data_IF_242967420179
#
_entry.id   IF_242967420179
#
_cell.length_a   1.000
_cell.length_b   1.000
_cell.length_c   1.000
_cell.angle_alpha   90.00
_cell.angle_beta   90.00
_cell.angle_gamma   90.00
#
_symmetry.space_group_name_H-M   'P 1'
#
loop_
_entity.id
_entity.type
_entity.pdbx_description
1 polymer ?
#
# COMPACT_ATOMS: atom_id res chain seq x y z
N UNK A 1 13.41 2.19 -24.04
CA UNK A 1 14.65 3.29 -23.53
C UNK A 1 13.86 4.42 -22.65
N UNK A 2 14.58 4.56 -21.52
CA UNK A 2 14.06 5.56 -20.58
C UNK A 2 13.93 7.08 -20.78
N UNK A 3 12.81 7.72 -20.99
CA UNK A 3 12.97 9.15 -20.96
C UNK A 3 13.86 9.96 -21.08
N UNK A 4 14.48 10.81 -21.14
CA UNK A 4 15.77 11.76 -21.21
C UNK A 4 15.26 12.90 -20.03
N UNK A 5 14.01 13.19 -20.37
CA UNK A 5 13.70 13.84 -18.94
C UNK A 5 13.53 13.52 -18.30
N UNK A 6 12.93 12.43 -17.66
CA UNK A 6 12.94 11.14 -16.45
C UNK A 6 14.60 11.07 -15.89
N UNK A 7 15.54 10.75 -16.88
CA UNK A 7 17.05 10.63 -16.53
C UNK A 7 17.14 11.85 -15.54
N UNK A 8 16.86 13.06 -16.80
CA UNK A 8 17.75 14.25 -15.98
C UNK A 8 16.95 14.92 -14.69
N UNK A 9 15.69 14.13 -14.48
CA UNK A 9 14.93 14.90 -13.01
C UNK A 9 15.01 13.45 -12.22
N UNK A 10 15.22 12.32 -12.20
CA UNK A 10 15.74 11.55 -11.56
C UNK A 10 17.69 11.65 -11.21
N UNK A 11 18.22 11.85 -11.67
CA UNK A 11 19.66 12.52 -11.46
C UNK A 11 19.73 13.49 -10.29
N UNK A 12 18.87 14.86 -10.89
CA UNK A 12 18.70 16.31 -9.64
C UNK A 12 17.49 15.61 -8.57
N UNK A 13 17.29 14.57 -8.21
CA UNK A 13 16.26 14.14 -7.19
C UNK A 13 17.15 13.14 -6.19
N UNK A 14 17.94 12.24 -6.88
CA UNK A 14 18.52 11.24 -5.86
C UNK A 14 20.20 11.35 -5.95
N UNK A 15 20.87 12.24 -7.13
CA UNK A 15 22.20 12.34 -7.74
C UNK A 15 22.50 11.27 -8.72
N UNK A 16 23.68 11.59 -9.52
CA UNK A 16 23.88 10.45 -10.10
C UNK A 16 24.40 9.48 -9.85
N UNK A 17 25.29 8.77 -8.98
CA UNK A 17 25.11 7.86 -8.46
C UNK A 17 24.24 6.77 -8.15
N UNK A 18 23.27 7.09 -7.46
CA UNK A 18 21.89 6.57 -7.10
C UNK A 18 21.12 6.51 -8.02
N UNK A 19 21.10 7.01 -9.17
CA UNK A 19 20.49 7.36 -10.57
C UNK A 19 20.81 6.43 -11.79
N UNK A 20 22.41 5.92 -11.62
CA UNK A 20 22.71 4.71 -12.37
C UNK A 20 21.92 3.49 -12.06
N UNK A 21 22.19 3.23 -10.48
CA UNK A 21 21.89 1.87 -9.73
C UNK A 21 20.51 1.43 -10.18
N UNK A 22 19.41 3.00 -9.70
CA UNK A 22 18.14 2.72 -10.51
C UNK A 22 17.79 2.25 -12.41
N UNK A 23 18.57 2.82 -12.70
CA UNK A 23 18.52 2.39 -14.07
C UNK A 23 18.86 1.09 -14.62
N UNK A 24 19.81 0.68 -14.01
CA UNK A 24 20.16 -0.80 -13.75
C UNK A 24 19.09 -1.49 -12.92
N UNK A 25 18.63 -0.99 -12.21
CA UNK A 25 17.37 -1.99 -12.01
C UNK A 25 16.20 -1.72 -12.27
N UNK A 26 15.70 -0.94 -13.20
CA UNK A 26 14.88 -1.00 -14.01
C UNK A 26 14.61 -1.77 -14.92
N UNK A 27 16.07 -2.19 -15.82
CA UNK A 27 16.71 -3.02 -16.54
C UNK A 27 16.86 -4.51 -16.18
N UNK A 28 16.74 -4.63 -15.09
CA UNK A 28 16.24 -6.20 -14.34
C UNK A 28 14.95 -6.59 -14.14
N UNK A 29 14.75 -8.20 -14.26
CA UNK A 29 14.00 -8.66 -14.49
C UNK A 29 13.09 -8.28 -12.49
N UNK A 30 11.61 -7.24 -12.36
CA UNK A 30 10.94 -7.18 -10.85
C UNK A 30 11.03 -8.74 -10.11
N UNK A 31 11.52 -9.05 -9.05
CA UNK A 31 11.22 -10.26 -8.29
C UNK A 31 10.02 -10.27 -8.30
N UNK A 32 9.73 -11.20 -7.72
CA UNK A 32 8.25 -12.06 -7.57
C UNK A 32 8.43 -12.21 -5.90
N UNK A 33 7.43 -11.34 -5.64
CA UNK A 33 7.16 -11.78 -3.85
C UNK A 33 5.87 -11.47 -3.71
N UNK A 34 5.38 -12.43 -2.08
CA UNK A 34 4.75 -12.28 -1.42
C UNK A 34 4.42 -12.32 -0.08
N UNK A 35 3.21 -11.73 0.57
CA UNK A 35 3.31 -11.61 1.97
C UNK A 35 2.06 -12.85 2.96
N UNK A 36 2.61 -13.62 3.72
CA UNK A 36 1.78 -14.63 4.10
C UNK A 36 1.12 -13.86 5.07
N UNK A 37 -0.06 -14.39 5.10
CA UNK A 37 -1.09 -14.14 5.99
C UNK A 37 -1.15 -15.12 7.64
N UNK A 38 -0.27 -14.19 8.71
CA UNK A 38 0.05 -14.90 9.73
C UNK A 38 -1.36 -15.41 10.72
N UNK A 39 -2.95 -15.08 10.29
CA UNK A 39 -4.08 -15.65 10.96
C UNK A 39 -4.62 -16.70 10.65
N UNK A 40 -3.99 -17.21 9.23
CA UNK A 40 -4.61 -18.43 8.90
C UNK A 40 -3.41 -19.53 8.58
N UNK A 41 -3.83 -20.70 8.77
CA UNK A 41 -3.10 -22.11 8.81
C UNK A 41 -3.04 -22.84 7.75
N UNK A 42 -2.67 -21.54 6.25
CA UNK A 42 -2.38 -22.19 4.87
C UNK A 42 -0.74 -22.13 4.98
N UNK A 43 -0.19 -23.09 4.22
CA UNK A 43 1.06 -23.16 3.42
C UNK A 43 1.59 -21.77 2.57
N UNK A 44 2.50 -21.37 3.48
CA UNK A 44 2.91 -20.16 2.92
C UNK A 44 4.39 -20.65 1.36
N UNK A 45 4.08 -20.09 0.23
CA UNK A 45 5.47 -20.41 -0.70
C UNK A 45 6.87 -20.34 -0.04
N UNK A 46 7.86 -21.07 0.21
CA UNK A 46 9.38 -20.78 0.72
C UNK A 46 9.52 -19.42 -0.25
N UNK A 47 10.27 -18.80 0.65
CA UNK A 47 11.67 -17.87 -0.27
C UNK A 47 12.05 -17.10 0.90
N UNK A 48 13.13 -16.19 -0.23
CA UNK A 48 13.92 -15.22 0.86
C UNK A 48 13.25 -14.22 1.45
N UNK A 49 13.46 -13.86 2.78
CA UNK A 49 12.70 -13.30 3.94
C UNK A 49 12.76 -11.67 3.35
N UNK A 50 12.02 -11.26 3.69
CA UNK A 50 11.59 -9.52 3.34
C UNK A 50 12.26 -9.05 4.44
N UNK A 51 13.41 -8.02 4.52
CA UNK A 51 13.93 -7.54 5.67
C UNK A 51 13.20 -6.87 6.49
N UNK A 52 12.38 -6.01 6.58
CA UNK A 52 11.53 -5.23 6.31
C UNK A 52 10.14 -5.68 6.80
N UNK A 53 9.63 -7.07 6.54
CA UNK A 53 8.36 -7.62 6.66
C UNK A 53 8.61 -9.10 7.26
N UNK A 54 8.24 -9.56 8.34
CA UNK A 54 8.23 -11.11 8.86
C UNK A 54 7.78 -11.73 8.20
N UNK A 55 6.57 -11.50 7.69
CA UNK A 55 5.81 -12.08 6.54
C UNK A 55 5.80 -12.50 5.14
N UNK A 56 6.58 -11.22 4.94
CA UNK A 56 7.15 -11.22 3.48
C UNK A 56 8.22 -12.21 2.89
N UNK A 57 7.96 -12.51 1.42
CA UNK A 57 9.13 -13.84 0.93
C UNK A 57 9.23 -13.11 -0.54
N UNK A 58 10.23 -13.28 -0.84
CA UNK A 58 10.64 -13.15 -2.11
C UNK A 58 11.19 -14.33 -3.19
N UNK A 59 10.69 -14.81 -3.82
CA UNK A 59 9.62 -16.31 -4.34
C UNK A 59 11.32 -16.13 -5.42
N UNK A 60 11.98 -17.25 -5.65
CA UNK A 60 13.19 -17.66 -6.43
C UNK A 60 12.41 -17.29 -7.85
N UNK A 61 10.84 -17.98 -8.30
CA UNK A 61 10.59 -17.93 -9.72
C UNK A 61 9.52 -17.20 -9.35
N UNK A 62 8.72 -16.84 -10.90
CA UNK A 62 6.84 -16.55 -10.43
C UNK A 62 6.06 -17.68 -10.67
N UNK A 63 5.55 -18.19 -9.96
CA UNK A 63 4.48 -19.31 -9.83
C UNK A 63 3.26 -18.94 -10.90
N UNK A 64 2.35 -19.99 -11.17
CA UNK A 64 1.17 -19.62 -11.76
C UNK A 64 0.30 -19.55 -10.55
N UNK A 65 -0.03 -18.25 -9.70
CA UNK A 65 -0.56 -18.08 -8.78
C UNK A 65 -2.23 -18.50 -8.42
N UNK A 66 -2.53 -18.37 -9.16
CA UNK A 66 -4.01 -18.92 -9.99
C UNK A 66 -4.72 -20.57 -9.95
N UNK A 67 -3.48 -21.37 -9.93
CA UNK A 67 -3.45 -22.08 -9.96
C UNK A 67 -2.82 -23.08 -8.00
N UNK A 68 -3.09 -22.18 -7.12
CA UNK A 68 -2.15 -22.52 -5.98
C UNK A 68 -3.78 -22.29 -5.01
N UNK A 69 -4.09 -23.56 -4.44
CA UNK A 69 -5.12 -23.64 -3.76
C UNK A 69 -4.75 -22.58 -2.29
N UNK A 70 -3.97 -22.50 -1.81
CA UNK A 70 -3.74 -21.69 -0.86
C UNK A 70 -3.69 -20.03 -1.68
N UNK A 71 -3.65 -19.55 -2.42
CA UNK A 71 -4.08 -18.27 -2.99
C UNK A 71 -5.47 -17.99 -2.74
N UNK A 72 -5.98 -19.03 -2.96
CA UNK A 72 -7.65 -18.92 -2.90
C UNK A 72 -8.18 -18.85 -2.01
N UNK A 73 -7.56 -19.29 -0.93
CA UNK A 73 -7.50 -19.90 0.31
C UNK A 73 -7.58 -18.10 0.91
N UNK A 74 -6.52 -17.60 0.71
CA UNK A 74 -6.06 -16.16 1.82
C UNK A 74 -5.18 -16.38 2.29
N UNK A 75 -4.27 -17.62 2.40
CA UNK A 75 -2.92 -17.63 2.98
C UNK A 75 -2.01 -17.01 2.74
N UNK A 76 -2.13 -16.70 1.57
CA UNK A 76 -0.87 -15.46 1.16
C UNK A 76 -1.71 -14.03 0.20
N UNK A 77 -0.99 -13.10 -0.04
CA UNK A 77 -1.38 -11.73 -0.88
C UNK A 77 -0.05 -11.97 -1.93
N UNK A 78 -0.15 -11.92 -3.01
CA UNK A 78 0.74 -11.23 -3.87
C UNK A 78 0.99 -9.91 -3.72
N UNK A 79 2.17 -9.04 -3.36
CA UNK A 79 2.86 -7.94 -3.17
C UNK A 79 3.82 -7.50 -3.22
N UNK A 80 4.65 -6.68 -4.16
CA UNK A 80 5.80 -6.10 -3.86
C UNK A 80 6.42 -6.05 -2.88
N UNK A 81 7.66 -6.64 -2.64
CA UNK A 81 8.42 -6.38 -1.21
C UNK A 81 9.03 -5.26 -1.23
N UNK A 82 9.07 -4.31 -2.13
CA UNK A 82 8.98 -2.69 -1.58
C UNK A 82 7.88 -1.88 -1.24
N UNK A 83 6.51 -2.55 -1.38
CA UNK A 83 5.14 -1.86 -0.77
C UNK A 83 4.97 -2.22 0.23
N UNK A 84 5.72 -3.84 0.70
CA UNK A 84 5.41 -3.97 2.17
C UNK A 84 6.05 -3.53 3.11
N UNK A 85 7.60 -1.84 2.85
CA UNK A 85 8.03 -1.13 3.26
C UNK A 85 6.60 0.06 4.43
N UNK A 86 6.16 0.10 3.36
CA UNK A 86 4.66 0.61 4.16
C UNK A 86 3.94 0.09 5.46
N UNK A 87 3.85 -1.09 5.34
CA UNK A 87 3.26 -1.79 6.46
C UNK A 87 4.62 -2.00 7.58
N UNK A 88 6.17 -1.66 7.26
CA UNK A 88 7.45 -1.61 8.59
C UNK A 88 7.31 0.15 9.15
N UNK A 89 6.95 1.03 8.32
CA UNK A 89 7.57 2.23 8.70
C UNK A 89 5.85 2.36 9.44
N UNK A 90 4.29 1.80 9.22
CA UNK A 90 3.56 1.93 9.92
C UNK A 90 3.57 1.51 11.04
N UNK A 91 4.12 -0.04 11.40
CA UNK A 91 4.16 -1.12 12.55
C UNK A 91 5.08 -0.20 13.61
N UNK A 92 6.27 0.36 12.77
CA UNK A 92 6.78 1.72 14.14
C UNK A 92 6.44 2.83 14.64
N UNK A 93 5.29 3.55 13.54
CA UNK A 93 4.09 4.38 14.32
C UNK A 93 3.47 3.87 15.62
N UNK A 94 2.87 2.67 14.90
CA UNK A 94 1.98 1.98 16.44
C UNK A 94 2.73 1.39 17.17
N UNK A 95 4.33 1.11 17.41
CA UNK A 95 4.66 1.35 18.85
C UNK A 95 4.79 2.27 19.51
N UNK A 96 5.00 3.51 19.30
CA UNK A 96 4.83 4.92 19.67
C UNK A 96 3.33 5.22 19.92
N UNK A 97 2.68 5.58 19.17
CA UNK A 97 0.90 4.86 19.27
C UNK A 97 0.16 4.43 20.79
N UNK A 98 0.04 5.60 21.61
CA UNK A 98 -0.91 5.20 22.51
C UNK A 98 -2.08 4.49 22.28
N UNK A 99 -2.41 3.53 23.19
CA UNK A 99 -3.81 2.48 23.09
C UNK A 99 -5.09 3.62 23.24
N UNK A 100 -5.72 3.78 22.87
CA UNK A 100 -7.31 4.55 23.08
C UNK A 100 -7.81 3.93 24.03
N UNK A 101 -8.34 4.64 25.18
CA UNK A 101 -9.23 4.03 26.40
C UNK A 101 -10.68 4.10 26.03
N UNK A 102 -11.61 3.27 25.80
CA UNK A 102 -12.90 2.99 25.95
C UNK A 102 -13.55 2.84 24.03
N UNK A 103 -12.61 3.35 23.68
CA UNK A 103 -12.97 3.37 21.85
C UNK A 103 -11.83 2.60 21.02
N UNK A 104 -12.42 2.10 20.04
CA UNK A 104 -11.17 1.25 19.12
C UNK A 104 -9.99 2.00 18.46
N UNK A 105 -9.12 2.12 17.55
CA UNK A 105 -8.35 1.96 17.60
C UNK A 105 -8.60 2.68 15.69
N UNK A 106 -8.65 3.90 14.96
CA UNK A 106 -9.36 4.08 13.77
C UNK A 106 -8.56 4.88 12.78
N UNK A 107 -8.03 3.66 11.95
CA UNK A 107 -7.25 3.86 10.61
C UNK A 107 -7.98 4.41 9.44
N UNK A 108 -7.17 4.84 8.62
CA UNK A 108 -7.61 5.45 7.26
C UNK A 108 -6.78 4.94 6.12
N UNK A 109 -7.45 3.46 5.37
CA UNK A 109 -6.26 3.89 3.79
C UNK A 109 -7.17 4.18 2.97
N UNK A 110 -6.69 5.32 2.41
CA UNK A 110 -7.80 6.45 1.61
C UNK A 110 -7.55 5.85 0.29
N UNK A 111 -6.55 5.07 -0.20
CA UNK A 111 -6.77 4.41 -1.73
C UNK A 111 -5.80 3.48 -2.44
N UNK A 112 -6.95 2.33 -1.24
CA UNK A 112 -6.36 0.75 -0.78
C UNK A 112 -6.70 -0.31 -2.09
N UNK A 113 -7.27 0.16 -2.83
CA UNK A 113 -7.32 -0.90 -3.90
C UNK A 113 -5.86 -0.96 -4.33
N UNK A 114 -5.67 -2.00 -4.81
CA UNK A 114 -6.51 -3.72 -4.57
C UNK A 114 -6.29 -4.09 -3.15
N UNK A 115 -6.08 -3.29 -2.60
CA UNK A 115 -5.78 -4.70 -0.77
C UNK A 115 -4.43 -4.83 -0.52
N UNK A 116 -3.45 -4.68 -1.20
CA UNK A 116 -2.20 -4.72 -0.60
C UNK A 116 -1.54 -4.50 0.77
N UNK A 117 -1.74 -2.95 0.84
CA UNK A 117 -1.59 -2.29 1.95
C UNK A 117 -2.50 -2.59 3.30
N UNK A 118 -4.02 -2.43 2.48
CA UNK A 118 -5.15 -2.86 3.50
C UNK A 118 -4.84 -3.84 4.66
N UNK A 119 -4.50 -5.26 3.71
CA UNK A 119 -4.34 -6.59 4.44
C UNK A 119 -2.84 -6.60 5.25
N UNK A 120 -1.50 -5.61 4.95
CA UNK A 120 -0.82 -5.47 6.03
C UNK A 120 -1.06 -4.73 7.15
N UNK A 121 -1.73 -3.13 6.91
CA UNK A 121 -2.10 -2.39 7.75
C UNK A 121 -3.03 -3.25 9.29
N UNK A 122 -4.17 -4.06 8.54
CA UNK A 122 -4.73 -5.24 9.17
C UNK A 122 -3.94 -6.18 10.30
N UNK A 123 -3.08 -6.82 9.43
CA UNK A 123 -2.45 -7.96 10.39
C UNK A 123 -1.72 -6.95 11.56
N UNK A 124 -0.61 -5.52 11.40
CA UNK A 124 -0.26 -5.38 12.27
C UNK A 124 -0.92 -4.57 13.51
N UNK A 125 -2.46 -4.08 12.94
CA UNK A 125 -3.69 -3.67 13.74
C UNK A 125 -3.49 -4.61 14.79
N UNK A 126 -4.31 -6.06 14.38
CA UNK A 126 -4.66 -7.23 14.68
C UNK A 126 -3.21 -7.72 15.44
N UNK A 127 -2.24 -7.76 15.89
CA UNK A 127 -1.20 -8.25 16.32
C UNK A 127 -1.03 -6.99 17.84
N UNK A 128 -1.44 -5.46 17.10
CA UNK A 128 -0.84 -4.59 18.59
C UNK A 128 -2.54 -4.27 18.97
N UNK A 129 -3.68 -4.58 18.75
CA UNK A 129 -4.79 -4.34 18.70
C UNK A 129 -5.56 -5.05 19.65
N UNK A 130 -5.33 -6.34 19.01
CA UNK A 130 -6.52 -7.42 19.09
C UNK A 130 -7.43 -6.97 18.11
N UNK A 131 -8.85 -7.37 19.02
CA UNK A 131 -10.13 -6.48 17.94
C UNK A 131 -10.47 -5.43 18.33
N UNK A 132 -9.70 -4.81 18.86
CA UNK A 132 -9.57 -2.99 19.51
C UNK A 132 -9.52 -2.04 18.42
N UNK A 133 -9.46 -2.10 17.11
CA UNK A 133 -9.57 -1.22 15.89
C UNK A 133 -10.35 -1.57 14.88
N UNK A 134 -10.48 -0.43 13.83
CA UNK A 134 -11.30 -0.41 13.16
C UNK A 134 -10.42 0.59 11.96
N UNK A 135 -10.47 -0.76 10.75
CA UNK A 135 -9.92 -0.18 9.96
C UNK A 135 -10.74 -0.13 8.66
N UNK A 136 -10.76 1.45 7.99
CA UNK A 136 -11.59 1.57 6.97
C UNK A 136 -10.65 1.99 5.62
N UNK A 137 -11.11 1.22 4.54
CA UNK A 137 -10.31 1.18 3.02
C UNK A 137 -11.03 1.68 2.16
N UNK A 138 -10.82 2.83 1.93
CA UNK A 138 -11.53 3.40 0.92
C UNK A 138 -11.05 3.22 -0.75
N UNK A 139 -11.85 3.47 -1.42
CA UNK A 139 -11.31 3.53 -2.88
C UNK A 139 -12.60 3.91 -3.99
N UNK A 140 -11.90 4.66 -4.46
CA UNK A 140 -12.79 6.01 -5.34
C UNK A 140 -13.91 5.66 -6.32
N UNK A 141 -12.74 4.69 -7.10
CA UNK A 141 -13.27 3.79 -8.07
C UNK A 141 -14.13 2.71 -8.23
N UNK A 142 -15.26 2.28 -8.48
CA UNK A 142 -15.82 1.50 -8.22
C UNK A 142 -15.76 0.04 -8.80
N UNK A 143 -15.03 -0.05 -9.60
CA UNK A 143 -14.80 -1.23 -9.99
C UNK A 143 -13.27 -1.63 -9.74
N UNK A 144 -12.51 -0.79 -8.74
CA UNK A 144 -11.39 -1.10 -8.19
C UNK A 144 -11.91 -1.66 -6.71
N UNK A 145 -12.87 -0.64 -6.10
CA UNK A 145 -13.61 -0.90 -4.95
C UNK A 145 -14.01 -2.13 -4.53
N UNK A 146 -14.46 -3.08 -6.20
CA UNK A 146 -15.29 -4.23 -6.00
C UNK A 146 -13.63 -5.23 -5.68
N UNK A 147 -12.07 -4.82 -6.69
CA UNK A 147 -11.68 -5.63 -6.28
C UNK A 147 -10.93 -5.52 -4.64
N UNK A 148 -10.98 -3.99 -4.23
CA UNK A 148 -10.43 -4.54 -2.87
C UNK A 148 -11.50 -5.10 -1.73
N UNK A 149 -12.64 -5.50 -1.87
CA UNK A 149 -13.54 -6.03 -1.27
C UNK A 149 -13.82 -7.67 -1.25
N UNK A 150 -13.11 -8.00 -2.30
CA UNK A 150 -12.78 -9.39 -2.34
C UNK A 150 -11.52 -9.69 -2.10
N UNK A 151 -10.68 -8.89 -2.47
CA UNK A 151 -9.27 -9.36 -1.09
C UNK A 151 -9.42 -8.98 -0.29
N UNK A 152 -10.19 -8.05 0.75
CA UNK A 152 -9.81 -8.01 2.14
C UNK A 152 -10.69 -8.87 2.29
N UNK A 153 -12.29 -9.55 1.88
CA UNK A 153 -13.01 -10.64 2.22
C UNK A 153 -12.12 -12.05 2.07
N UNK A 154 -11.47 -12.23 1.41
CA UNK A 154 -10.07 -13.44 1.22
C UNK A 154 -9.26 -13.61 2.39
N UNK A 155 -8.77 -12.05 2.89
CA UNK A 155 -7.89 -12.02 3.81
C UNK A 155 -8.45 -12.21 5.00
N UNK A 156 -9.56 -12.00 5.23
CA UNK A 156 -10.97 -12.51 6.17
C UNK A 156 -10.53 -11.73 7.17
N UNK A 157 -10.40 -10.23 7.60
CA UNK A 157 -10.23 -9.76 9.05
C UNK A 157 -11.73 -9.13 9.41
N UNK A 158 -12.20 -9.33 10.14
CA UNK A 158 -13.62 -8.75 10.71
C UNK A 158 -13.45 -6.96 10.61
N UNK A 159 -12.24 -6.76 11.01
CA UNK A 159 -12.26 -5.21 11.59
C UNK A 159 -11.92 -4.36 10.37
N UNK A 160 -11.80 -4.78 9.29
CA UNK A 160 -11.89 -3.78 8.33
C UNK A 160 -13.23 -3.94 7.45
N UNK A 161 -13.54 -2.34 6.80
CA UNK A 161 -14.94 -1.81 6.44
C UNK A 161 -14.06 -1.33 5.07
N UNK A 162 -14.64 -1.93 3.81
CA UNK A 162 -14.32 -1.59 2.20
C UNK A 162 -15.62 -0.08 2.36
N UNK A 163 -14.95 1.04 1.79
CA UNK A 163 -16.02 2.52 1.10
C UNK A 163 -15.40 2.38 0.10
N UNK A 164 -16.42 2.91 -0.73
CA UNK A 164 -15.63 3.41 -2.56
C UNK A 164 -17.05 5.42 -2.25
N UNK A 165 -15.84 6.05 -1.63
CA UNK A 165 -16.15 7.51 -1.52
C UNK A 165 -15.39 8.31 -1.98
N UNK A 166 -15.57 9.26 -1.97
CA UNK A 166 -14.66 10.79 -3.02
C UNK A 166 -14.26 11.25 -1.35
N UNK A 167 -12.63 11.32 -1.33
CA UNK A 167 -12.05 11.70 0.11
C UNK A 167 -12.73 12.84 0.49
N UNK A 168 -13.36 13.92 -0.03
CA UNK A 168 -13.77 15.04 0.66
C UNK A 168 -15.14 14.79 1.83
N UNK A 169 -15.60 13.43 1.29
CA UNK A 169 -16.84 12.77 2.19
C UNK A 169 -16.52 12.67 3.40
N UNK A 170 -14.88 11.83 3.65
CA UNK A 170 -14.54 11.80 5.18
C UNK A 170 -14.85 13.28 6.30
N UNK A 171 -14.71 14.53 5.44
CA UNK A 171 -14.61 15.65 6.22
C UNK A 171 -16.15 15.62 7.43
N UNK A 172 -17.00 15.05 6.75
CA UNK A 172 -18.06 14.36 7.63
C UNK A 172 -17.98 14.11 9.15
N UNK A 173 -16.35 13.09 9.19
CA UNK A 173 -16.66 12.72 9.93
C UNK A 173 -15.28 13.19 10.86
N UNK A 174 -15.26 14.72 11.62
CA UNK A 174 -14.09 15.67 12.01
C UNK A 174 -13.33 14.77 13.07
N UNK A 175 -12.12 14.73 13.28
CA UNK A 175 -11.24 14.31 14.44
C UNK A 175 -11.54 12.78 14.39
N UNK A 176 -11.99 12.27 13.46
CA UNK A 176 -12.52 10.46 13.60
C UNK A 176 -11.11 9.61 13.46
N UNK A 177 -10.40 9.63 12.83
CA UNK A 177 -9.07 8.98 12.32
C UNK A 177 -8.02 8.86 13.15
N UNK A 178 -7.17 8.36 14.10
CA UNK A 178 -5.71 8.11 14.63
C UNK A 178 -5.31 8.27 13.87
N UNK A 179 -5.43 7.42 12.60
CA UNK A 179 -3.95 8.07 11.46
C UNK A 179 -4.70 7.46 9.99
N UNK A 180 -4.07 8.45 8.90
CA UNK A 180 -4.86 8.36 7.43
C UNK A 180 -3.36 7.54 7.24
N UNK A 181 -3.56 6.80 6.29
CA UNK A 181 -2.26 6.08 5.35
C UNK A 181 -2.95 6.34 4.16
N UNK A 182 -2.16 7.37 3.06
CA UNK A 182 -2.45 7.62 1.86
C UNK A 182 -1.53 7.46 0.87
N UNK A 183 -1.45 6.50 0.49
CA UNK A 183 -0.62 5.92 -0.98
C UNK A 183 -1.72 6.48 -2.18
N UNK A 184 -1.55 7.74 -2.36
CA UNK A 184 -2.10 8.30 -3.32
C UNK A 184 -1.78 8.35 -4.85
N UNK A 185 -2.95 8.50 -5.91
CA UNK A 185 -2.50 8.09 -7.42
C UNK A 185 -0.83 8.87 -7.35
N UNK A 186 0.01 8.48 -7.78
CA UNK A 186 1.64 9.61 -8.44
C UNK A 186 1.47 8.68 -10.40
N UNK A 187 2.31 9.61 -10.75
CA UNK A 187 3.10 9.69 -12.54
C UNK A 187 3.20 8.45 -12.33
N UNK A 188 3.36 7.09 -12.32
CA UNK A 188 3.71 5.50 -12.69
C UNK A 188 5.00 5.27 -12.09
N UNK A 189 6.17 6.07 -11.98
CA UNK A 189 7.52 5.81 -11.97
C UNK A 189 7.52 4.34 -11.41
N UNK A 190 7.08 3.68 -9.89
CA UNK A 190 6.89 2.37 -9.26
C UNK A 190 6.61 1.48 -10.46
N UNK A 191 5.92 1.31 -11.63
CA UNK A 191 5.60 0.70 -12.77
C UNK A 191 6.44 0.56 -13.80
N UNK A 192 7.58 1.16 -13.74
CA UNK A 192 8.39 1.34 -14.77
C UNK A 192 9.50 0.20 -15.33
N UNK A 193 9.37 -1.12 -14.05
CA UNK A 193 10.13 -2.02 -14.41
C UNK A 193 9.09 -3.36 -14.83
N UNK A 194 8.06 -2.96 -14.93
CA UNK A 194 7.26 -3.95 -15.00
C UNK A 194 5.95 -3.25 -16.66
N UNK A 195 5.94 -2.01 -16.82
CA UNK A 195 5.47 -1.64 -17.64
C UNK A 195 5.97 -0.48 -18.47
N UNK A 196 6.23 -1.00 -19.78
CA UNK A 196 7.27 0.00 -20.69
C UNK A 196 6.57 0.83 -20.97
N UNK A 197 4.89 1.19 -21.32
CA UNK A 197 4.45 1.87 -21.44
C UNK A 197 4.28 3.36 -20.96
N UNK A 198 4.29 2.87 -19.45
CA UNK A 198 4.73 3.71 -17.96
C UNK A 198 5.64 4.32 -18.30
N UNK A 199 6.94 3.77 -18.57
CA UNK A 199 8.22 5.06 -19.08
C UNK A 199 7.82 6.02 -20.50
N UNK A 200 6.83 5.67 -21.18
CA UNK A 200 6.39 6.23 -22.36
C UNK A 200 6.16 7.43 -22.20
N UNK A 201 4.56 7.05 -21.49
CA UNK A 201 3.80 7.86 -21.18
C UNK A 201 4.41 9.04 -20.18
N UNK A 202 5.30 8.83 -19.59
CA UNK A 202 5.99 9.72 -18.30
C UNK A 202 6.29 10.77 -18.74
N UNK A 203 5.87 12.13 -17.97
CA UNK A 203 6.06 13.60 -18.72
C UNK A 203 6.11 14.70 -17.16
N UNK A 204 6.61 15.45 -17.28
CA UNK A 204 6.62 16.55 -16.15
C UNK A 204 5.39 17.28 -15.78
N UNK A 205 4.41 17.23 -16.91
CA UNK A 205 3.26 17.91 -16.76
C UNK A 205 2.53 17.02 -15.98
N UNK A 206 2.91 15.66 -16.11
CA UNK A 206 2.01 14.48 -16.13
C UNK A 206 2.37 14.47 -14.34
N UNK A 207 3.73 15.02 -13.37
CA UNK A 207 4.11 14.56 -12.50
C UNK A 207 3.18 16.15 -11.46
N UNK A 208 3.34 16.61 -12.31
CA UNK A 208 2.98 18.16 -11.77
C UNK A 208 0.88 17.92 -11.58
N UNK A 209 0.33 17.58 -12.51
CA UNK A 209 -0.94 17.19 -12.22
C UNK A 209 -1.50 16.15 -11.23
N UNK A 210 -0.23 14.97 -11.05
CA UNK A 210 -0.29 13.90 -9.87
C UNK A 210 0.10 15.16 -8.39
N UNK A 211 0.86 15.61 -8.53
CA UNK A 211 1.04 16.89 -7.45
C UNK A 211 0.26 17.31 -6.95
N UNK A 212 -0.65 18.00 -7.84
CA UNK A 212 -2.23 19.11 -7.47
C UNK A 212 -3.25 18.04 -7.04
N UNK A 213 -3.32 17.18 -8.15
CA UNK A 213 -4.07 16.27 -7.18
C UNK A 213 -4.34 15.55 -5.77
N UNK A 214 -2.78 15.23 -5.55
CA UNK A 214 -2.09 14.71 -4.08
C UNK A 214 -2.76 15.87 -3.14
N UNK A 215 -2.17 17.07 -3.28
CA UNK A 215 -2.12 17.82 -2.90
C UNK A 215 -4.17 18.29 -2.23
N UNK A 216 -4.75 18.07 -2.82
CA UNK A 216 -6.12 17.84 -2.80
C UNK A 216 -6.86 17.64 -2.26
N UNK A 217 -6.80 16.00 -2.59
CA UNK A 217 -6.93 14.78 -1.83
C UNK A 217 -6.38 14.75 -0.05
N UNK A 218 -5.17 15.38 0.41
CA UNK A 218 -4.74 15.49 1.39
C UNK A 218 -5.80 16.16 2.17
N UNK A 219 -5.58 17.77 1.04
CA UNK A 219 -6.54 18.90 2.05
C UNK A 219 -8.12 18.52 2.22
N UNK A 220 -8.68 17.43 1.43
CA UNK A 220 -9.99 16.90 1.25
C UNK A 220 -10.30 16.05 3.00
N UNK A 221 -9.14 15.54 2.59
CA UNK A 221 -9.40 14.19 3.75
C UNK A 221 -8.96 15.09 5.61
N UNK A 222 -8.05 15.78 5.46
CA UNK A 222 -7.50 16.05 6.58
C UNK A 222 -8.00 16.62 7.78
N UNK A 223 -9.73 17.26 7.47
CA UNK A 223 -10.39 17.48 8.57
C UNK A 223 -10.75 16.42 9.67
N UNK A 224 -10.25 14.99 9.29
CA UNK A 224 -10.99 13.75 9.62
C UNK A 224 -9.95 13.20 10.42
N UNK A 225 -8.62 13.96 10.06
CA UNK A 225 -8.09 13.13 11.48
C UNK A 225 -7.67 13.85 12.94
N UNK A 226 -7.59 13.34 13.86
CA UNK A 226 -7.61 13.56 14.58
C UNK A 226 -7.01 14.85 15.15
N UNK A 227 -6.25 15.42 16.14
CA UNK A 227 -5.57 16.53 16.65
C UNK A 227 -4.61 15.12 17.20
N UNK A 228 -3.54 15.49 16.85
CA UNK A 228 -2.29 14.88 17.13
C UNK A 228 -2.35 13.02 16.53
N UNK A 229 -2.85 13.10 15.94
CA UNK A 229 -3.10 11.75 14.82
C UNK A 229 -1.99 11.83 13.72
N UNK A 230 -1.51 10.76 13.02
CA UNK A 230 -0.37 10.67 12.21
C UNK A 230 -1.32 10.63 10.89
N UNK A 231 -0.31 10.88 9.68
CA UNK A 231 -0.69 11.17 8.63
C UNK A 231 0.22 10.84 7.70
#
# INVERSE_FOLDING_TARGET
MINGSFRKYLEEAIGSDNALVAFSAFESPAPSSIRCNPFKSGICPEGRPVTWNAYGRILPERPVFTLDPHFHAGAYYVQDSSSMFVGHAFRRLLESAGKPVGRPFRVLDLCAAPGGKTTDLAASLREVFGDGFILVSNEVMKARAGVLADNVALWGDPNVVVTSDDPRAFAALPGFFDVIVADVPCSGEGMFRKDEEAQRQWSEDNVALCEARQRRITADVWPSLRQDGLF
#
